data_IF_983384832690
#
_entry.id   IF_983384832690
#
_cell.length_a   1.000
_cell.length_b   1.000
_cell.length_c   1.000
_cell.angle_alpha   90.00
_cell.angle_beta   90.00
_cell.angle_gamma   90.00
#
_symmetry.space_group_name_H-M   'P 1'
#
loop_
_entity.id
_entity.type
_entity.pdbx_description
1 polymer ?
#
# COMPACT_ATOMS: atom_id res chain seq x y z
N UNK A 1 10.65 18.87 7.58
CA UNK A 1 9.51 17.13 7.71
C UNK A 1 9.70 17.05 9.29
N UNK A 2 8.76 16.54 10.07
CA UNK A 2 8.86 16.01 11.15
C UNK A 2 9.68 14.79 11.11
N UNK A 3 10.63 14.83 12.53
CA UNK A 3 11.40 13.36 11.81
C UNK A 3 10.47 12.86 13.16
N UNK A 4 10.59 11.20 12.83
CA UNK A 4 9.95 10.04 13.44
C UNK A 4 10.91 9.11 14.58
N UNK A 5 10.40 9.39 15.74
CA UNK A 5 11.32 8.40 16.77
C UNK A 5 10.90 7.13 16.25
N UNK A 6 11.34 6.05 15.14
CA UNK A 6 11.56 4.89 14.73
C UNK A 6 12.60 4.14 15.39
N UNK A 7 12.32 2.92 16.31
CA UNK A 7 12.99 2.51 16.80
C UNK A 7 14.71 1.92 16.03
N UNK A 8 15.37 1.79 16.02
CA UNK A 8 17.08 1.91 15.63
C UNK A 8 17.20 0.53 14.51
N UNK A 9 16.24 -0.70 14.88
CA UNK A 9 16.64 -1.78 14.14
C UNK A 9 15.84 -1.49 13.25
N UNK A 10 15.02 -0.82 12.38
CA UNK A 10 14.07 -0.64 11.06
C UNK A 10 15.52 0.41 10.78
N UNK A 11 16.22 1.27 10.96
CA UNK A 11 16.96 2.15 10.43
C UNK A 11 18.31 1.49 9.31
N UNK A 12 18.79 2.08 8.18
CA UNK A 12 19.88 1.50 8.16
C UNK A 12 20.64 2.66 7.77
N UNK A 13 22.23 2.27 8.20
CA UNK A 13 23.21 3.64 8.10
C UNK A 13 23.40 4.00 6.51
N UNK A 14 23.73 2.94 5.85
CA UNK A 14 23.93 2.68 4.35
C UNK A 14 22.36 3.42 3.91
N UNK A 15 21.51 2.91 3.79
CA UNK A 15 20.45 3.79 3.11
C UNK A 15 20.08 5.08 3.40
N UNK A 16 20.47 5.16 4.84
CA UNK A 16 20.01 6.92 5.11
C UNK A 16 20.84 7.77 4.34
N UNK A 17 22.38 7.19 4.59
CA UNK A 17 23.27 7.86 3.43
C UNK A 17 22.96 8.00 2.07
N UNK A 18 22.38 7.15 1.43
CA UNK A 18 22.51 7.25 -0.14
C UNK A 18 20.97 8.09 -0.25
N UNK A 19 20.23 8.38 1.07
CA UNK A 19 18.82 8.99 0.79
C UNK A 19 19.24 9.98 0.73
N UNK A 20 20.10 10.40 1.66
CA UNK A 20 20.61 11.89 1.96
C UNK A 20 21.35 12.52 0.81
N UNK A 21 22.60 11.78 0.26
CA UNK A 21 23.13 12.14 -0.74
C UNK A 21 21.78 12.34 -1.58
N UNK A 22 21.48 11.70 -2.28
CA UNK A 22 20.59 11.90 -3.42
C UNK A 22 19.40 12.88 -3.14
N UNK A 23 19.47 13.43 -1.84
CA UNK A 23 18.15 14.72 -1.31
C UNK A 23 19.24 16.09 -2.06
N UNK A 24 20.69 16.06 -1.47
CA UNK A 24 21.61 16.88 -1.83
C UNK A 24 21.80 17.08 -3.29
N UNK A 25 21.77 15.98 -4.27
CA UNK A 25 21.45 16.50 -5.62
C UNK A 25 20.91 16.45 -6.19
N UNK A 26 19.44 16.21 -5.93
CA UNK A 26 18.12 16.72 -6.66
C UNK A 26 16.85 16.90 -5.51
N UNK A 27 17.16 18.07 -4.69
CA UNK A 27 16.15 18.66 -3.95
C UNK A 27 14.85 18.74 -4.15
N UNK A 28 14.67 18.72 -5.90
CA UNK A 28 13.09 18.69 -6.19
C UNK A 28 12.79 17.24 -6.50
N UNK A 29 13.05 16.38 -6.65
CA UNK A 29 12.67 15.18 -6.76
C UNK A 29 12.55 15.03 -8.08
N UNK A 30 13.02 15.46 -8.95
CA UNK A 30 13.22 15.29 -10.46
C UNK A 30 14.05 14.98 -11.15
N UNK A 31 14.87 14.23 -10.42
CA UNK A 31 15.56 12.72 -11.46
C UNK A 31 15.17 11.82 -10.55
N UNK A 32 14.36 10.97 -11.69
CA UNK A 32 14.16 9.49 -11.06
C UNK A 32 15.39 8.45 -11.11
N UNK A 33 16.22 8.53 -11.83
CA UNK A 33 17.37 7.31 -12.26
C UNK A 33 17.83 6.89 -10.61
N UNK A 34 17.50 5.38 -10.60
CA UNK A 34 18.32 4.46 -9.72
C UNK A 34 19.59 4.95 -9.35
N UNK A 35 19.95 4.62 -7.84
CA UNK A 35 21.39 5.03 -7.12
C UNK A 35 22.13 4.04 -7.80
N UNK A 36 23.50 3.91 -8.38
CA UNK A 36 24.18 2.58 -8.12
C UNK A 36 24.99 2.62 -7.38
N UNK A 37 24.78 1.02 -6.62
CA UNK A 37 25.82 0.49 -5.48
C UNK A 37 26.65 -0.20 -6.46
N UNK A 38 28.03 0.45 -7.11
CA UNK A 38 29.21 -0.94 -7.48
C UNK A 38 29.80 -1.90 -6.78
N UNK A 39 29.60 -3.22 -6.26
CA UNK A 39 30.43 -4.21 -5.49
C UNK A 39 31.36 -4.82 -6.22
N UNK A 40 31.55 -4.18 -7.51
CA UNK A 40 32.44 -5.25 -8.28
C UNK A 40 32.04 -6.43 -9.55
N UNK A 41 31.70 -7.53 -8.79
CA UNK A 41 30.72 -8.71 -9.21
C UNK A 41 29.65 -8.61 -9.41
N UNK A 42 28.92 -7.29 -8.64
CA UNK A 42 27.55 -6.92 -8.49
C UNK A 42 26.86 -5.76 -8.96
N UNK A 43 26.54 -5.03 -9.53
CA UNK A 43 25.57 -3.80 -9.75
C UNK A 43 24.33 -3.99 -8.85
N UNK A 44 24.08 -3.11 -7.75
CA UNK A 44 22.79 -2.97 -7.38
C UNK A 44 22.21 -1.40 -7.89
N UNK A 45 20.89 -1.53 -8.17
CA UNK A 45 20.63 0.11 -9.01
C UNK A 45 18.62 0.40 -7.85
N UNK A 46 19.59 0.72 -7.09
CA UNK A 46 18.85 1.30 -5.81
C UNK A 46 16.99 2.16 -6.41
N UNK A 47 16.09 1.89 -6.27
CA UNK A 47 15.18 3.03 -6.71
C UNK A 47 15.17 4.11 -6.05
N UNK A 48 14.93 5.60 -6.89
CA UNK A 48 14.75 6.80 -6.37
C UNK A 48 13.99 7.18 -4.84
N UNK A 49 12.51 6.17 -4.66
CA UNK A 49 12.12 6.25 -3.65
C UNK A 49 11.45 4.61 -3.26
N UNK A 50 11.70 4.58 -2.31
CA UNK A 50 11.21 3.17 -1.33
C UNK A 50 11.57 3.39 0.22
N UNK A 51 10.80 2.04 0.55
CA UNK A 51 11.13 2.21 2.18
C UNK A 51 10.02 2.79 3.36
N UNK A 52 10.14 3.02 4.52
CA UNK A 52 9.02 3.92 5.02
C UNK A 52 8.64 4.66 4.72
N UNK A 53 6.94 5.17 4.64
CA UNK A 53 6.27 6.79 3.95
C UNK A 53 6.34 7.21 5.58
N UNK A 54 5.38 8.68 5.28
CA UNK A 54 5.35 9.37 6.60
C UNK A 54 4.30 8.62 7.58
N UNK A 55 3.35 8.18 6.88
CA UNK A 55 2.40 7.71 7.38
C UNK A 55 2.67 5.92 8.47
N UNK A 56 3.41 5.50 8.02
CA UNK A 56 3.75 4.28 8.69
C UNK A 56 4.79 4.81 9.63
N UNK A 57 5.82 5.77 9.43
CA UNK A 57 6.61 5.74 10.86
C UNK A 57 5.71 6.53 11.67
N UNK A 58 4.82 7.06 11.17
CA UNK A 58 4.13 7.90 12.32
C UNK A 58 3.26 7.00 13.10
N UNK A 59 2.95 5.79 12.29
CA UNK A 59 1.92 4.67 13.06
C UNK A 59 3.13 3.61 14.40
N UNK A 60 3.78 3.47 13.43
CA UNK A 60 5.11 2.78 13.83
C UNK A 60 5.21 3.73 15.78
N UNK A 61 5.65 5.26 15.27
CA UNK A 61 5.85 5.83 16.66
C UNK A 61 4.72 6.16 17.75
N UNK A 62 3.96 6.06 17.54
CA UNK A 62 2.79 6.17 18.30
C UNK A 62 2.60 4.80 18.69
N UNK A 63 2.83 3.43 18.11
CA UNK A 63 2.54 2.32 18.51
C UNK A 63 3.84 1.68 19.69
N UNK A 64 5.06 2.22 19.74
CA UNK A 64 5.72 1.75 20.15
C UNK A 64 5.88 2.83 21.31
N UNK A 65 5.50 4.14 21.32
CA UNK A 65 5.71 5.15 22.37
C UNK A 65 3.87 4.56 23.45
N UNK A 66 3.30 4.71 22.50
CA UNK A 66 2.08 3.73 23.54
C UNK A 66 2.05 2.31 24.35
N UNK A 67 3.21 1.34 23.99
CA UNK A 67 3.47 0.40 24.89
C UNK A 67 4.51 1.14 26.15
N UNK A 68 5.78 1.82 25.66
CA UNK A 68 6.64 2.10 26.49
C UNK A 68 5.77 3.32 27.88
N UNK A 69 4.86 4.27 27.35
CA UNK A 69 3.79 4.99 28.33
C UNK A 69 3.14 4.20 29.25
N UNK A 70 2.92 3.36 28.75
CA UNK A 70 1.46 2.66 29.27
C UNK A 70 2.14 0.82 29.88
N UNK A 71 3.21 0.54 31.07
CA UNK A 71 3.72 -0.33 31.34
C UNK A 71 2.91 -0.88 32.49
N UNK A 72 2.27 -2.30 32.20
CA UNK A 72 1.48 -3.20 32.70
C UNK A 72 0.08 -3.27 32.27
N UNK A 73 -0.20 -1.91 31.47
CA UNK A 73 -1.89 -2.10 30.51
C UNK A 73 -1.98 -3.30 29.92
N UNK A 74 -2.78 -3.26 29.42
CA UNK A 74 -2.94 -4.36 27.93
C UNK A 74 -2.95 -3.74 26.79
N UNK A 75 -2.41 -3.93 25.87
CA UNK A 75 -2.69 -3.09 24.29
C UNK A 75 -2.96 -4.19 23.69
N UNK A 76 -3.92 -3.57 22.70
CA UNK A 76 -4.34 -4.57 21.60
C UNK A 76 -4.22 -3.81 20.11
N UNK A 77 -3.91 -4.33 19.17
CA UNK A 77 -3.86 -3.32 17.52
C UNK A 77 -5.65 -4.62 17.31
N UNK A 78 -6.04 -3.38 16.46
CA UNK A 78 -7.34 -3.61 16.03
C UNK A 78 -6.71 -4.89 15.25
N UNK A 79 -5.97 -4.58 14.35
CA UNK A 79 -5.73 -5.86 13.53
C UNK A 79 -3.80 -5.24 12.47
N UNK A 80 -3.01 -5.81 11.66
CA UNK A 80 -2.03 -5.05 11.58
C UNK A 80 -1.68 -4.21 11.39
N UNK A 81 -0.83 -3.65 12.27
CA UNK A 81 -0.74 -2.08 12.25
C UNK A 81 -0.14 -1.41 11.16
N UNK A 82 0.90 -2.24 10.30
CA UNK A 82 1.00 -2.01 8.77
C UNK A 82 1.52 -3.29 8.19
N UNK A 83 1.21 -3.41 6.81
CA UNK A 83 1.64 -4.84 6.14
C UNK A 83 3.46 -5.43 6.10
N UNK A 84 3.56 -5.48 7.38
CA UNK A 84 5.20 -5.86 7.34
C UNK A 84 5.08 -6.93 8.90
N UNK A 85 5.57 -8.15 8.46
CA UNK A 85 5.78 -9.07 9.07
C UNK A 85 6.57 -8.72 10.44
N UNK A 86 7.84 -8.42 10.46
CA UNK A 86 8.44 -8.28 11.41
C UNK A 86 7.88 -7.17 11.93
N UNK A 87 7.74 -5.70 11.61
CA UNK A 87 7.02 -4.73 12.85
C UNK A 87 6.14 -5.39 13.42
N UNK A 88 4.91 -6.07 12.87
CA UNK A 88 3.66 -6.90 13.65
C UNK A 88 4.42 -7.98 14.36
N UNK A 89 5.50 -8.84 14.34
CA UNK A 89 6.33 -9.70 15.39
C UNK A 89 6.64 -9.32 16.26
N UNK A 90 7.29 -7.93 16.26
CA UNK A 90 8.38 -7.09 17.32
C UNK A 90 7.08 -6.86 18.36
N UNK A 91 5.90 -5.87 17.96
CA UNK A 91 4.84 -5.55 18.80
C UNK A 91 4.21 -6.72 19.32
N UNK A 92 4.04 -7.91 19.19
CA UNK A 92 3.66 -9.12 19.48
C UNK A 92 4.37 -9.44 20.37
N UNK A 93 5.53 -9.52 20.24
CA UNK A 93 6.91 -9.79 21.24
C UNK A 93 6.55 -8.74 22.77
N UNK A 94 6.56 -7.88 22.46
CA UNK A 94 6.23 -6.63 23.54
C UNK A 94 4.60 -6.99 24.02
N UNK A 95 4.41 -8.02 24.15
CA UNK A 95 2.85 -8.28 24.76
C UNK A 95 1.43 -7.73 23.59
N UNK A 96 1.85 -7.28 22.92
CA UNK A 96 0.17 -6.59 22.23
C UNK A 96 -0.13 -7.82 21.34
N UNK A 97 -1.75 -7.67 21.55
CA UNK A 97 -2.32 -9.05 20.80
C UNK A 97 -3.20 -8.00 19.78
N UNK A 98 -3.19 -8.70 18.68
CA UNK A 98 -4.53 -8.50 17.58
C UNK A 98 -6.31 -9.07 18.05
N UNK A 99 -6.72 -7.62 17.68
CA UNK A 99 -8.27 -8.01 17.64
C UNK A 99 -9.07 -9.12 16.34
N UNK A 100 -8.68 -8.58 14.83
CA UNK A 100 -8.42 -9.35 14.32
C UNK A 100 -7.26 -9.49 13.04
N UNK A 101 -8.11 -10.53 12.29
CA UNK A 101 -7.06 -10.69 11.06
C UNK A 101 -7.29 -9.52 9.79
N UNK A 102 -6.33 -9.58 8.88
CA UNK A 102 -6.44 -8.00 7.64
C UNK A 102 -7.04 -8.64 7.23
N UNK A 103 -8.77 -9.64 7.00
CA UNK A 103 -9.73 -9.66 6.73
C UNK A 103 -10.97 -9.00 7.66
N UNK A 104 -10.75 -8.82 8.62
CA UNK A 104 -11.62 -8.06 9.73
C UNK A 104 -12.03 -9.65 10.32
N UNK A 105 -11.76 -10.96 10.69
CA UNK A 105 -12.29 -11.61 10.98
C UNK A 105 -11.70 -11.45 12.84
N UNK A 106 -12.73 -11.84 13.59
CA UNK A 106 -12.20 -12.00 15.22
C UNK A 106 -11.35 -12.73 15.37
N UNK A 107 -9.87 -12.33 15.77
CA UNK A 107 -9.06 -13.43 16.31
C UNK A 107 -9.23 -13.68 17.97
N UNK A 108 -9.56 -12.34 18.83
CA UNK A 108 -10.24 -12.16 19.94
C UNK A 108 -11.86 -11.13 20.38
N UNK A 109 -12.32 -11.78 20.96
CA UNK A 109 -13.55 -11.34 21.32
C UNK A 109 -13.40 -9.90 21.72
N UNK A 110 -14.31 -8.67 20.84
CA UNK A 110 -14.69 -7.74 21.57
C UNK A 110 -15.26 -7.74 22.86
N UNK A 111 -15.81 -8.61 23.34
CA UNK A 111 -16.26 -8.63 24.52
C UNK A 111 -15.15 -8.64 26.13
N UNK A 112 -13.92 -9.36 25.59
CA UNK A 112 -13.06 -9.80 26.45
C UNK A 112 -12.02 -8.34 26.57
N UNK A 113 -12.43 -7.02 25.71
CA UNK A 113 -11.68 -5.46 26.44
C UNK A 113 -12.60 -4.92 26.61
N UNK A 114 -11.95 -4.59 27.48
CA UNK A 114 -12.56 -3.23 29.23
C UNK A 114 -12.08 -1.73 28.90
N UNK A 115 -12.81 -0.76 29.36
CA UNK A 115 -12.79 0.35 29.16
C UNK A 115 -10.97 0.66 29.72
N UNK A 116 -10.32 -0.36 30.33
CA UNK A 116 -8.98 -0.14 31.33
C UNK A 116 -7.98 -0.54 30.41
N UNK A 117 -8.31 -0.98 28.86
CA UNK A 117 -7.48 -1.93 28.18
C UNK A 117 -7.23 -0.48 27.11
N UNK A 118 -5.91 -0.54 26.05
CA UNK A 118 -5.59 0.80 25.12
C UNK A 118 -5.86 -0.22 23.89
N UNK A 119 -6.73 0.24 23.10
CA UNK A 119 -6.86 -0.15 21.82
C UNK A 119 -6.29 0.50 20.92
N UNK A 120 -5.16 0.32 20.27
CA UNK A 120 -4.63 1.29 19.05
C UNK A 120 -5.26 0.83 17.41
N UNK A 121 -4.96 2.00 16.98
CA UNK A 121 -6.25 1.93 15.46
C UNK A 121 -5.21 1.95 14.46
N UNK A 122 -5.06 0.87 13.37
CA UNK A 122 -4.05 0.86 12.27
C UNK A 122 -3.68 2.13 11.23
N UNK A 123 -2.54 2.40 10.31
CA UNK A 123 -2.42 3.11 9.20
C UNK A 123 -3.52 3.11 8.25
N UNK A 124 -4.32 1.65 8.43
CA UNK A 124 -5.46 1.75 7.41
C UNK A 124 -6.58 2.35 7.90
N UNK A 125 -7.20 2.57 9.41
CA UNK A 125 -8.10 3.15 10.03
C UNK A 125 -9.33 2.58 10.10
N UNK A 126 -10.17 2.25 10.18
CA UNK A 126 -11.28 1.17 10.56
C UNK A 126 -12.57 1.48 10.26
N UNK A 127 -13.51 0.86 10.32
CA UNK A 127 -15.10 1.06 10.01
C UNK A 127 -15.85 2.05 10.84
N UNK A 128 -17.01 2.75 10.76
CA UNK A 128 -17.27 3.06 11.67
C UNK A 128 -18.29 2.55 12.49
N UNK A 129 -18.51 1.54 12.30
CA UNK A 129 -18.86 0.15 13.49
C UNK A 129 -18.35 -0.01 14.38
N UNK A 130 -17.10 -0.26 14.01
CA UNK A 130 -15.98 -0.94 15.15
C UNK A 130 -15.56 0.85 15.99
N UNK A 131 -15.76 1.77 15.44
CA UNK A 131 -15.41 3.28 16.23
C UNK A 131 -16.39 2.85 17.21
N UNK A 132 -17.47 3.27 16.69
CA UNK A 132 -19.03 3.29 17.90
C UNK A 132 -18.86 2.18 18.66
N UNK A 133 -18.20 0.82 18.10
CA UNK A 133 -18.38 -0.49 19.49
C UNK A 133 -17.54 -0.24 20.45
N UNK A 134 -15.86 0.31 19.93
CA UNK A 134 -15.11 1.01 20.84
C UNK A 134 -15.14 2.17 21.89
N UNK A 135 -15.97 3.00 20.94
CA UNK A 135 -16.83 4.28 21.79
C UNK A 135 -17.42 3.51 22.90
N UNK A 136 -18.62 2.94 22.63
CA UNK A 136 -19.57 2.05 23.24
C UNK A 136 -19.08 1.15 24.81
N UNK A 137 -18.10 0.74 24.51
CA UNK A 137 -16.88 0.08 25.36
C UNK A 137 -16.38 1.14 26.49
N UNK A 138 -16.36 2.20 26.62
CA UNK A 138 -15.66 3.32 26.63
C UNK A 138 -14.04 3.13 26.47
N UNK A 139 -14.00 3.42 25.17
CA UNK A 139 -12.27 3.04 25.01
C UNK A 139 -11.68 3.99 24.24
N UNK A 140 -10.86 4.85 24.78
CA UNK A 140 -10.29 5.94 24.62
C UNK A 140 -9.40 5.44 22.87
N UNK A 141 -10.08 5.65 21.97
CA UNK A 141 -9.10 5.79 20.46
C UNK A 141 -8.84 6.93 19.96
N UNK A 142 -8.61 7.82 20.96
CA UNK A 142 -8.34 9.52 19.88
C UNK A 142 -7.15 9.50 19.71
N UNK A 143 -6.27 8.94 21.24
CA UNK A 143 -4.96 9.11 21.31
C UNK A 143 -4.13 8.04 20.63
N UNK A 144 -4.79 7.08 20.63
CA UNK A 144 -4.49 5.77 19.53
C UNK A 144 -4.71 5.77 18.26
N UNK A 145 -5.30 6.87 17.80
CA UNK A 145 -5.61 6.58 16.92
C UNK A 145 -3.91 6.54 15.56
N UNK A 146 -3.74 5.96 14.63
CA UNK A 146 -2.45 6.21 14.01
C UNK A 146 -2.88 5.92 12.09
N UNK A 147 -4.25 5.88 12.23
CA UNK A 147 -4.85 6.15 10.31
C UNK A 147 -4.00 7.17 9.54
N UNK A 148 -3.14 6.55 8.90
CA UNK A 148 -2.82 7.80 7.66
C UNK A 148 -3.86 8.68 7.68
N UNK A 149 -3.18 9.90 7.28
CA UNK A 149 -3.84 11.75 7.14
C UNK A 149 -4.12 11.39 5.55
N UNK A 150 -3.53 10.48 4.96
CA UNK A 150 -3.74 10.30 3.54
C UNK A 150 -5.22 9.48 2.95
N UNK A 151 -5.09 8.40 3.79
CA UNK A 151 -6.26 7.83 3.86
C UNK A 151 -7.51 8.77 4.65
N UNK A 152 -7.00 9.14 5.60
CA UNK A 152 -8.11 10.73 5.98
C UNK A 152 -8.79 11.16 4.71
N UNK A 153 -7.84 11.62 4.19
CA UNK A 153 -8.58 12.57 3.35
C UNK A 153 -9.35 11.62 2.21
N UNK A 154 -8.71 10.53 2.07
CA UNK A 154 -9.93 10.23 0.68
C UNK A 154 -11.28 10.31 1.14
N UNK A 155 -11.24 10.28 2.66
CA UNK A 155 -12.77 10.19 3.61
C UNK A 155 -13.26 11.58 3.39
N UNK A 156 -12.51 12.41 4.09
CA UNK A 156 -12.72 13.61 3.39
C UNK A 156 -13.65 14.70 2.04
N UNK A 157 -12.40 13.67 0.98
CA UNK A 157 -12.80 14.07 -0.50
C UNK A 157 -14.01 13.07 -0.36
N UNK A 158 -14.46 12.34 -0.09
CA UNK A 158 -15.57 11.36 -0.27
C UNK A 158 -17.23 12.82 0.24
N UNK A 159 -16.73 12.68 1.65
CA UNK A 159 -17.96 13.36 1.91
C UNK A 159 -18.08 14.62 1.37
N UNK A 160 -16.64 15.40 0.74
CA UNK A 160 -16.99 16.92 -0.32
C UNK A 160 -18.12 16.14 -1.49
N UNK A 161 -17.90 15.30 -2.02
CA UNK A 161 -18.47 14.39 -3.18
C UNK A 161 -19.99 14.45 -2.77
N UNK A 162 -20.06 13.88 -1.69
CA UNK A 162 -21.76 13.41 -1.30
C UNK A 162 -22.25 14.79 -1.41
N UNK A 163 -21.90 16.04 -0.62
CA UNK A 163 -22.24 17.31 -0.19
C UNK A 163 -23.29 17.94 -1.37
N UNK A 164 -22.15 17.41 -2.48
CA UNK A 164 -22.50 17.80 -4.08
C UNK A 164 -23.57 16.61 -4.59
N UNK A 165 -23.99 16.24 -3.74
CA UNK A 165 -24.89 15.09 -4.31
C UNK A 165 -24.58 14.17 -5.13
N UNK A 166 -23.41 13.66 -5.11
CA UNK A 166 -23.08 12.77 -6.17
C UNK A 166 -23.05 11.56 -5.26
N UNK A 167 -22.69 10.07 -6.02
CA UNK A 167 -22.94 8.80 -5.33
C UNK A 167 -21.22 8.36 -5.32
N UNK A 168 -20.97 7.69 -4.59
CA UNK A 168 -19.46 6.93 -4.91
C UNK A 168 -19.06 5.63 -5.47
N UNK A 169 -18.11 5.61 -6.50
CA UNK A 169 -17.43 4.67 -6.98
C UNK A 169 -16.40 4.77 -6.06
N UNK A 170 -15.88 3.60 -5.24
CA UNK A 170 -14.38 3.38 -4.59
C UNK A 170 -13.73 2.34 -5.59
N UNK A 171 -12.08 2.37 -6.15
CA UNK A 171 -11.57 1.32 -6.87
C UNK A 171 -10.54 1.17 -5.57
N UNK A 172 -10.64 -0.22 -5.61
CA UNK A 172 -10.30 -0.91 -4.45
C UNK A 172 -10.36 -2.02 -3.96
N UNK A 173 -9.34 -2.98 -3.63
CA UNK A 173 -9.69 -4.30 -3.55
C UNK A 173 -10.65 -4.83 -1.85
N UNK A 174 -12.06 -5.09 -2.18
CA UNK A 174 -13.01 -4.98 -1.54
C UNK A 174 -12.63 -5.20 0.26
N UNK A 175 -11.48 -7.11 0.26
CA UNK A 175 -11.61 -7.03 1.48
C UNK A 175 -10.20 -6.60 2.15
N UNK A 176 -9.30 -5.49 1.23
CA UNK A 176 -8.39 -4.65 2.11
C UNK A 176 -9.02 -3.93 3.09
N UNK A 177 -8.06 -3.92 3.93
CA UNK A 177 -8.37 -3.29 5.53
C UNK A 177 -9.01 -1.71 5.14
N UNK A 178 -8.17 -0.97 4.03
CA UNK A 178 -8.48 0.47 3.56
C UNK A 178 -9.72 0.46 3.08
N UNK A 179 -9.69 -0.07 2.33
CA UNK A 179 -11.13 -0.25 1.57
C UNK A 179 -11.79 -0.35 1.90
N UNK A 180 -12.37 -1.12 3.26
CA UNK A 180 -13.44 -1.53 4.15
C UNK A 180 -13.81 -0.55 5.21
N UNK A 181 -12.81 0.36 5.65
CA UNK A 181 -12.66 1.92 6.41
C UNK A 181 -13.05 2.65 5.54
N UNK A 182 -12.92 2.79 4.02
CA UNK A 182 -13.08 4.30 3.27
C UNK A 182 -14.30 3.67 2.70
N UNK A 183 -14.82 2.06 2.70
CA UNK A 183 -16.08 2.34 2.45
C UNK A 183 -17.13 2.62 3.04
N UNK A 184 -17.17 2.10 4.00
CA UNK A 184 -17.74 2.78 5.80
C UNK A 184 -18.16 4.08 5.97
N UNK A 185 -17.28 4.96 5.69
CA UNK A 185 -16.80 6.09 5.95
C UNK A 185 -17.43 7.44 5.13
N UNK A 186 -17.55 6.68 3.55
CA UNK A 186 -18.87 7.28 2.02
C UNK A 186 -19.72 7.00 2.50
N UNK A 187 -20.12 5.70 2.39
CA UNK A 187 -21.38 4.93 2.71
C UNK A 187 -22.23 5.53 3.46
N UNK A 188 -21.81 6.51 5.23
CA UNK A 188 -22.48 7.18 5.88
C UNK A 188 -22.90 8.73 5.40
N UNK A 189 -22.38 8.73 4.66
CA UNK A 189 -22.62 10.12 3.79
C UNK A 189 -23.33 10.29 2.38
N UNK A 190 -23.50 8.64 1.39
CA UNK A 190 -24.04 8.93 0.11
C UNK A 190 -23.55 7.20 -0.24
N UNK A 191 -24.74 6.94 -1.26
CA UNK A 191 -24.36 5.69 -1.90
C UNK A 191 -23.41 5.44 -2.06
N UNK A 192 -23.09 3.97 -1.77
CA UNK A 192 -21.39 3.74 -2.47
C UNK A 192 -21.32 2.09 -3.37
N UNK A 193 -20.27 2.33 -4.25
CA UNK A 193 -20.01 0.75 -4.44
C UNK A 193 -18.76 1.14 -4.72
N UNK A 194 -17.86 -0.44 -4.66
CA UNK A 194 -16.83 -1.01 -4.72
C UNK A 194 -16.33 -1.42 -5.75
N UNK A 195 -15.56 -0.86 -6.88
CA UNK A 195 -15.26 -1.56 -7.98
C UNK A 195 -13.46 -1.90 -7.95
N UNK A 196 -13.20 -3.69 -7.79
CA UNK A 196 -11.46 -3.95 -7.31
C UNK A 196 -10.92 -3.62 -8.75
N UNK A 197 -11.32 -3.19 -10.07
CA UNK A 197 -10.45 -3.83 -11.20
C UNK A 197 -11.36 -2.88 -12.57
N UNK A 198 -10.47 -2.77 -13.74
CA UNK A 198 -11.17 -2.59 -15.09
C UNK A 198 -12.41 -3.50 -15.43
N UNK A 199 -11.87 -5.05 -15.30
CA UNK A 199 -13.28 -5.75 -15.73
C UNK A 199 -14.18 -5.79 -14.98
N UNK A 200 -14.28 -5.31 -13.61
CA UNK A 200 -15.62 -4.93 -12.83
C UNK A 200 -15.87 -3.89 -13.07
N UNK A 201 -15.34 -2.42 -13.38
CA UNK A 201 -15.85 -1.71 -14.10
C UNK A 201 -16.57 -1.38 -15.38
N UNK A 202 -16.04 -2.42 -16.36
CA UNK A 202 -16.52 -2.57 -17.74
C UNK A 202 -18.20 -3.31 -17.01
N UNK A 203 -18.11 -4.34 -16.14
CA UNK A 203 -19.90 -5.06 -15.51
C UNK A 203 -20.61 -3.83 -14.89
N UNK A 204 -19.72 -3.15 -14.06
CA UNK A 204 -20.70 -1.89 -14.16
C UNK A 204 -21.51 -0.56 -14.41
N UNK A 205 -20.49 -0.02 -15.76
CA UNK A 205 -20.84 0.42 -16.95
C UNK A 205 -21.49 -0.06 -17.85
N UNK A 206 -21.92 -1.90 -17.65
CA UNK A 206 -23.55 -2.52 -18.64
C UNK A 206 -24.82 -2.30 -17.89
N UNK A 207 -24.46 -1.90 -16.53
CA UNK A 207 -25.71 -1.04 -15.56
C UNK A 207 -25.68 0.05 -15.91
N UNK A 208 -24.90 1.00 -16.04
CA UNK A 208 -24.99 2.17 -15.70
C UNK A 208 -25.65 2.55 -17.71
N UNK A 209 -25.03 2.03 -18.38
CA UNK A 209 -25.52 2.17 -19.85
C UNK A 209 -26.93 1.14 -20.56
N UNK A 210 -27.68 0.74 -19.03
CA UNK A 210 -28.93 -0.28 -19.39
C UNK A 210 -28.51 -1.64 -20.44
N UNK A 211 -27.43 -1.70 -20.90
CA UNK A 211 -26.88 -3.38 -21.41
C UNK A 211 -27.03 -4.29 -20.35
N UNK A 212 -27.19 -4.27 -18.99
CA UNK A 212 -27.46 -5.63 -18.04
C UNK A 212 -28.57 -5.11 -17.27
N UNK A 213 -29.64 -6.15 -17.01
CA UNK A 213 -30.44 -5.85 -16.16
C UNK A 213 -30.33 -5.46 -14.79
N UNK A 214 -31.64 -4.65 -14.73
CA UNK A 214 -31.42 -4.22 -12.78
C UNK A 214 -31.18 -5.68 -11.98
N UNK A 215 -31.91 -6.20 -11.99
CA UNK A 215 -31.94 -7.89 -11.62
C UNK A 215 -30.89 -8.65 -11.50
N UNK A 216 -30.05 -8.47 -12.12
CA UNK A 216 -28.28 -9.17 -12.08
C UNK A 216 -27.67 -8.58 -11.17
N UNK A 217 -27.72 -7.02 -10.57
CA UNK A 217 -27.11 -6.62 -10.22
C UNK A 217 -26.33 -7.18 -8.68
N UNK A 218 -27.54 -7.29 -7.74
CA UNK A 218 -27.29 -8.36 -6.58
C UNK A 218 -26.35 -9.53 -6.68
N UNK A 219 -26.06 -10.11 -7.88
CA UNK A 219 -25.34 -11.44 -8.00
C UNK A 219 -23.78 -10.76 -8.38
N UNK A 220 -24.05 -9.75 -9.49
CA UNK A 220 -22.74 -9.03 -9.78
C UNK A 220 -21.80 -8.07 -8.20
N UNK A 221 -22.44 -7.87 -7.81
CA UNK A 221 -22.13 -6.76 -6.89
C UNK A 221 -22.54 -6.95 -5.10
N UNK A 222 -22.87 -8.35 -4.71
CA UNK A 222 -22.92 -8.81 -3.73
C UNK A 222 -21.80 -8.16 -2.62
N UNK A 223 -22.49 -7.53 -1.55
CA UNK A 223 -21.54 -7.16 -0.16
C UNK A 223 -20.72 -6.08 -0.69
N UNK A 224 -20.73 -5.28 -2.07
CA UNK A 224 -19.85 -4.39 -2.52
C UNK A 224 -20.60 -3.42 -2.92
N UNK A 225 -21.73 -2.90 -2.22
CA UNK A 225 -22.56 -1.75 -1.90
C UNK A 225 -23.29 -1.30 -0.70
N UNK A 226 -23.31 0.08 -0.74
CA UNK A 226 -23.94 0.24 -0.03
C UNK A 226 -25.60 -0.04 0.59
N UNK A 227 -26.30 0.01 2.22
CA UNK A 227 -27.50 -0.32 2.09
C UNK A 227 -28.17 0.92 1.23
N UNK A 228 -29.39 0.24 1.22
CA UNK A 228 -30.38 1.02 0.04
C UNK A 228 -30.15 1.54 -1.32
N UNK A 229 -28.71 1.16 -1.52
CA UNK A 229 -27.84 1.56 -2.74
C UNK A 229 -29.23 0.98 -4.23
N UNK A 230 -29.65 1.69 -5.11
CA UNK A 230 -30.31 1.40 -6.43
C UNK A 230 -29.57 2.07 -7.64
N UNK A 231 -29.22 1.08 -8.38
CA UNK A 231 -28.48 1.81 -9.63
C UNK A 231 -29.25 2.67 -10.50
N UNK A 232 -30.70 2.87 -10.63
CA UNK A 232 -31.03 3.54 -11.47
C UNK A 232 -31.04 5.06 -11.20
N UNK A 233 -31.23 5.19 -9.64
CA UNK A 233 -30.88 6.66 -9.19
C UNK A 233 -29.52 7.08 -8.59
N UNK A 234 -28.70 5.65 -8.58
CA UNK A 234 -27.52 6.42 -7.45
C UNK A 234 -26.16 6.43 -8.61
N UNK A 235 -26.45 6.01 -9.81
CA UNK A 235 -25.68 5.76 -10.89
C UNK A 235 -25.65 6.94 -11.99
N UNK A 236 -26.47 7.55 -11.77
CA UNK A 236 -26.92 8.78 -12.51
C UNK A 236 -25.50 9.99 -12.44
N UNK A 237 -25.33 10.13 -11.34
CA UNK A 237 -24.25 11.37 -10.62
C UNK A 237 -23.15 10.43 -9.73
N UNK A 238 -22.02 10.67 -10.21
CA UNK A 238 -20.96 9.85 -9.23
C UNK A 238 -19.53 10.45 -9.38
N UNK A 239 -18.80 10.21 -8.25
CA UNK A 239 -17.26 10.58 -8.11
C UNK A 239 -16.78 9.17 -7.83
N UNK A 240 -15.33 8.89 -8.99
CA UNK A 240 -14.53 8.17 -8.58
C UNK A 240 -13.55 8.68 -7.24
N UNK A 241 -13.38 7.52 -6.39
CA UNK A 241 -12.23 7.90 -5.47
C UNK A 241 -11.24 6.32 -5.17
N UNK A 242 -9.98 6.04 -4.69
CA UNK A 242 -9.56 5.10 -5.09
C UNK A 242 -8.56 4.58 -3.64
N UNK A 243 -8.61 3.57 -2.73
CA UNK A 243 -7.67 3.00 -2.09
C UNK A 243 -6.27 3.42 -2.41
N UNK A 244 -5.47 4.38 -1.73
CA UNK A 244 -4.53 5.07 -1.72
C UNK A 244 -3.23 4.39 -2.56
N UNK A 245 -3.35 2.74 -2.34
CA UNK A 245 -1.97 1.76 -2.58
C UNK A 245 -2.50 1.51 -4.15
N UNK A 246 -3.13 1.78 -4.51
CA UNK A 246 -3.35 1.68 -6.24
C UNK A 246 -2.72 1.73 -6.64
N UNK A 247 -2.49 0.98 -8.44
CA UNK A 247 -1.78 1.36 -9.44
C UNK A 247 -2.60 2.80 -10.53
N UNK A 248 -1.65 3.47 -10.31
CA UNK A 248 -1.53 5.01 -10.91
C UNK A 248 -2.23 4.41 -12.57
N UNK A 249 -2.03 4.01 -13.24
CA UNK A 249 -2.30 3.93 -14.49
C UNK A 249 -3.34 3.11 -14.55
N UNK A 250 -3.76 2.00 -13.41
CA UNK A 250 -4.80 1.64 -13.27
C UNK A 250 -6.11 2.35 -12.78
N UNK A 251 -5.95 3.44 -11.87
CA UNK A 251 -6.35 4.06 -11.09
C UNK A 251 -7.38 5.21 -12.40
N UNK A 252 -6.57 5.89 -13.27
CA UNK A 252 -6.24 6.99 -14.21
C UNK A 252 -7.60 6.18 -15.26
N UNK A 253 -7.11 4.87 -15.32
CA UNK A 253 -8.22 4.68 -16.48
C UNK A 253 -9.30 3.89 -16.19
N UNK A 254 -9.87 3.51 -14.63
CA UNK A 254 -11.33 2.99 -14.45
C UNK A 254 -11.98 4.69 -14.11
N UNK A 255 -10.99 5.72 -14.14
CA UNK A 255 -11.43 7.04 -13.94
C UNK A 255 -12.25 7.34 -15.00
N UNK A 256 -11.27 7.40 -16.32
CA UNK A 256 -11.65 8.03 -17.53
C UNK A 256 -12.72 7.20 -18.45
N UNK A 257 -12.37 5.93 -17.81
CA UNK A 257 -13.87 4.88 -18.59
C UNK A 257 -14.43 5.21 -18.31
N UNK A 258 -15.13 5.42 -16.77
CA UNK A 258 -16.13 5.48 -16.06
C UNK A 258 -16.54 7.15 -16.86
N UNK A 259 -15.67 8.17 -17.14
CA UNK A 259 -16.03 9.52 -17.61
C UNK A 259 -16.36 9.48 -18.98
N UNK A 260 -15.93 8.59 -19.65
CA UNK A 260 -16.42 8.48 -21.41
C UNK A 260 -18.04 7.78 -21.10
N UNK A 261 -18.16 7.05 -20.70
CA UNK A 261 -19.38 5.68 -20.35
C UNK A 261 -20.62 7.21 -19.83
N UNK A 262 -20.12 8.06 -18.90
CA UNK A 262 -21.22 8.89 -19.04
C UNK A 262 -21.27 9.94 -19.87
N UNK A 263 -20.09 10.32 -20.15
CA UNK A 263 -20.80 11.27 -21.77
C UNK A 263 -20.92 11.15 -22.66
N UNK A 264 -20.83 9.57 -23.16
CA UNK A 264 -21.71 8.87 -24.21
C UNK A 264 -23.00 8.69 -23.75
N UNK A 265 -23.36 8.39 -22.22
CA UNK A 265 -24.88 7.83 -22.22
C UNK A 265 -25.76 9.78 -22.51
N UNK A 266 -25.19 10.55 -21.56
CA UNK A 266 -26.02 12.15 -21.34
C UNK A 266 -25.40 13.11 -22.28
N UNK A 267 -24.67 12.34 -23.27
CA UNK A 267 -23.93 13.21 -24.19
C UNK A 267 -23.66 14.80 -23.84
N UNK A 268 -22.25 14.56 -22.53
CA UNK A 268 -22.16 15.60 -22.00
C UNK A 268 -20.89 16.60 -22.92
N UNK A 269 -20.68 17.77 -22.66
CA UNK A 269 -19.82 18.24 -22.60
C UNK A 269 -19.16 18.69 -21.41
N UNK A 270 -18.02 19.82 -22.01
CA UNK A 270 -16.72 19.89 -20.84
C UNK A 270 -17.83 21.09 -19.97
N UNK A 271 -19.15 21.42 -20.51
CA UNK A 271 -19.56 22.28 -19.45
C UNK A 271 -20.74 21.83 -18.72
N UNK A 272 -20.97 20.81 -18.88
CA UNK A 272 -22.07 20.23 -18.58
C UNK A 272 -21.71 18.70 -17.52
N UNK A 273 -20.49 18.12 -17.55
CA UNK A 273 -19.95 17.06 -17.68
C UNK A 273 -20.01 16.94 -15.68
N UNK A 274 -19.75 18.30 -15.38
CA UNK A 274 -19.97 18.30 -13.62
C UNK A 274 -21.46 17.57 -13.10
N UNK A 275 -22.93 17.37 -14.09
CA UNK A 275 -23.64 17.40 -13.82
C UNK A 275 -23.88 15.70 -13.53
N UNK A 276 -23.15 14.95 -13.93
CA UNK A 276 -23.23 13.61 -13.67
C UNK A 276 -21.79 12.50 -13.65
N UNK A 277 -20.53 13.50 -13.48
CA UNK A 277 -19.58 13.17 -13.03
C UNK A 277 -18.50 14.45 -12.54
N UNK A 278 -18.51 13.63 -11.08
CA UNK A 278 -17.68 14.57 -10.65
C UNK A 278 -16.13 14.71 -11.16
N UNK A 279 -15.50 15.62 -10.98
CA UNK A 279 -14.04 15.95 -11.28
C UNK A 279 -13.36 15.51 -10.46
N UNK A 280 -12.63 14.53 -9.90
CA UNK A 280 -12.02 13.69 -8.89
C UNK A 280 -10.55 13.38 -9.00
N UNK A 281 -9.24 14.44 -8.81
CA UNK A 281 -8.24 14.18 -9.01
C UNK A 281 -8.15 12.35 -8.49
N UNK A 282 -6.50 11.77 -8.77
CA UNK A 282 -6.60 10.69 -7.96
C UNK A 282 -6.59 10.58 -6.36
N UNK A 283 -6.74 9.78 -5.49
CA UNK A 283 -6.70 10.10 -4.27
C UNK A 283 -5.37 9.25 -3.68
N UNK A 284 -4.90 8.52 -4.44
CA UNK A 284 -3.39 7.96 -4.08
C UNK A 284 -2.35 8.79 -3.37
N UNK A 285 -2.04 7.93 -2.03
CA UNK A 285 -1.05 9.00 -1.66
C UNK A 285 0.65 9.22 -2.08
N UNK A 286 1.11 10.34 -1.38
CA UNK A 286 2.23 10.47 -2.44
C UNK A 286 2.84 9.52 -2.14
N UNK A 287 3.33 8.87 -1.33
CA UNK A 287 4.64 7.39 -1.38
C UNK A 287 4.15 6.28 -2.50
N UNK A 288 2.61 6.00 -2.46
CA UNK A 288 2.63 5.49 -3.89
C UNK A 288 3.07 5.97 -5.26
N UNK A 289 2.62 7.32 -5.22
CA UNK A 289 3.18 7.86 -6.34
C UNK A 289 4.28 7.85 -6.61
N UNK A 290 5.54 8.70 -5.46
CA UNK A 290 6.64 8.11 -5.57
C UNK A 290 7.65 7.13 -6.07
N UNK A 291 6.87 6.18 -5.13
CA UNK A 291 7.36 4.42 -5.29
C UNK A 291 7.16 4.35 -6.81
N UNK A 292 6.04 4.27 -7.38
CA UNK A 292 5.71 3.64 -8.92
C UNK A 292 6.62 4.23 -9.58
N UNK A 293 6.25 5.82 -9.75
CA UNK A 293 7.37 6.63 -10.16
C UNK A 293 8.73 6.37 -10.48
N UNK A 294 9.57 5.94 -9.34
CA UNK A 294 10.60 5.78 -8.91
C UNK A 294 11.34 4.33 -9.96
N UNK A 295 10.11 3.10 -9.62
CA UNK A 295 10.26 2.30 -10.34
C UNK A 295 10.33 2.57 -11.56
N UNK A 296 9.03 2.82 -12.57
CA UNK A 296 9.15 3.17 -14.00
C UNK A 296 10.55 3.50 -14.14
N UNK A 297 11.18 4.53 -13.76
CA UNK A 297 12.40 5.59 -14.18
C UNK A 297 13.33 4.29 -13.92
N UNK A 298 13.29 3.50 -12.78
CA UNK A 298 14.37 2.47 -12.49
C UNK A 298 14.22 1.43 -13.57
N UNK A 299 13.21 0.96 -14.43
CA UNK A 299 13.05 0.02 -15.34
C UNK A 299 13.91 0.85 -17.06
N UNK A 300 14.05 1.42 -16.72
CA UNK A 300 14.60 2.35 -17.98
C UNK A 300 16.38 1.88 -17.75
N UNK A 301 16.80 1.29 -16.86
CA UNK A 301 18.33 0.68 -16.78
C UNK A 301 18.52 -0.93 -17.56
N UNK A 302 19.10 -1.15 -18.18
CA UNK A 302 19.54 -2.35 -18.46
C UNK A 302 19.98 -3.22 -17.28
N UNK A 303 18.97 -4.25 -16.69
CA UNK A 303 19.18 -4.88 -16.15
C UNK A 303 19.16 -6.50 -16.12
N UNK A 304 19.33 -7.53 -14.96
CA UNK A 304 19.20 -8.97 -15.52
C UNK A 304 18.02 -9.30 -14.79
N UNK A 305 17.52 -8.93 -13.67
CA UNK A 305 16.70 -9.41 -12.38
C UNK A 305 16.40 -8.31 -11.94
N UNK A 306 15.11 -7.96 -11.06
CA UNK A 306 14.42 -7.06 -10.22
C UNK A 306 14.35 -7.81 -8.54
N UNK A 307 14.80 -7.51 -7.85
CA UNK A 307 14.05 -7.66 -6.18
C UNK A 307 13.52 -6.75 -5.24
N UNK A 308 12.35 -7.28 -5.27
CA UNK A 308 11.05 -5.99 -4.64
C UNK A 308 11.13 -6.64 -3.26
N UNK A 309 10.97 -5.71 -2.22
CA UNK A 309 11.14 -6.47 -0.84
C UNK A 309 9.97 -5.70 -0.53
N UNK A 310 8.89 -6.23 0.80
CA UNK A 310 8.12 -6.19 1.60
C UNK A 310 7.31 -7.00 2.31
N UNK A 311 6.06 -6.54 2.76
CA UNK A 311 5.30 -7.86 2.68
C UNK A 311 4.09 -8.40 2.32
N UNK A 312 4.08 -9.73 1.93
CA UNK A 312 3.13 -10.10 0.90
C UNK A 312 1.83 -9.45 0.78
N UNK A 313 1.40 -8.92 1.77
CA UNK A 313 -0.08 -8.23 1.84
C UNK A 313 -0.17 -6.75 1.58
N UNK A 314 1.23 -6.41 1.45
CA UNK A 314 1.31 -4.81 0.89
C UNK A 314 0.62 -4.35 -0.58
N UNK A 315 -0.53 -3.93 -0.65
CA UNK A 315 -0.42 -3.81 -1.50
C UNK A 315 0.33 -2.22 -2.95
N UNK A 316 0.70 -1.36 -1.79
CA UNK A 316 2.15 -1.11 -2.24
C UNK A 316 2.97 -1.70 -3.18
N UNK A 317 3.39 -2.66 -2.60
CA UNK A 317 4.66 -3.57 -2.78
C UNK A 317 4.28 -4.81 -4.02
N UNK A 318 2.67 -5.21 -3.75
CA UNK A 318 2.96 -5.92 -5.03
C UNK A 318 2.34 -5.29 -6.13
N UNK A 319 2.13 -4.11 -6.60
CA UNK A 319 1.69 -2.84 -7.63
C UNK A 319 3.58 -2.75 -7.75
N UNK A 320 4.41 -2.39 -7.34
CA UNK A 320 5.92 -2.83 -7.57
C UNK A 320 6.78 -3.79 -8.18
N UNK A 321 5.92 -5.08 -7.49
CA UNK A 321 5.94 -5.94 -8.39
C UNK A 321 5.58 -6.09 -10.11
N UNK A 322 4.18 -6.01 -9.80
CA UNK A 322 3.78 -6.12 -11.05
C UNK A 322 4.47 -5.14 -12.53
N UNK A 323 4.96 -3.96 -11.15
CA UNK A 323 5.59 -2.53 -12.92
C UNK A 323 6.88 -3.61 -13.15
N UNK A 324 7.72 -4.41 -12.28
CA UNK A 324 8.92 -5.06 -12.86
C UNK A 324 8.50 -5.86 -13.82
N UNK A 325 7.63 -6.83 -13.12
CA UNK A 325 7.55 -8.21 -13.88
C UNK A 325 7.34 -8.04 -15.11
N UNK A 326 6.37 -6.98 -15.72
CA UNK A 326 6.44 -6.49 -17.15
C UNK A 326 7.19 -6.41 -17.93
N UNK A 327 8.91 -6.03 -17.30
CA UNK A 327 10.05 -5.92 -18.34
C UNK A 327 11.07 -6.73 -17.95
N UNK A 328 11.55 -7.61 -16.89
CA UNK A 328 12.62 -8.37 -16.40
C UNK A 328 11.64 -9.54 -15.34
N UNK A 329 12.74 -10.63 -14.94
CA UNK A 329 12.39 -11.27 -13.87
C UNK A 329 12.21 -10.65 -12.72
N UNK A 330 11.45 -10.95 -11.84
CA UNK A 330 11.42 -10.33 -10.53
C UNK A 330 11.14 -11.25 -9.49
N UNK A 331 12.03 -11.10 -8.34
CA UNK A 331 11.48 -12.00 -7.51
C UNK A 331 10.82 -11.06 -6.09
N UNK A 332 9.62 -11.11 -5.26
CA UNK A 332 8.96 -10.66 -4.46
C UNK A 332 9.57 -11.58 -2.92
N UNK A 333 9.93 -10.86 -2.25
CA UNK A 333 10.65 -11.78 -0.94
C UNK A 333 10.47 -10.54 -0.01
N UNK A 334 10.14 -10.94 1.32
CA UNK A 334 9.80 -10.29 2.55
C UNK A 334 10.90 -9.89 3.50
N UNK A 335 12.00 -11.21 3.10
CA UNK A 335 13.07 -10.57 4.58
C UNK A 335 14.51 -11.41 3.75
N UNK A 336 15.54 -11.14 3.74
CA UNK A 336 16.72 -11.77 3.38
C UNK A 336 17.28 -12.87 3.64
N UNK A 337 16.37 -14.12 4.25
CA UNK A 337 16.58 -15.46 4.38
C UNK A 337 16.02 -16.08 3.27
N UNK A 338 15.18 -15.11 2.44
CA UNK A 338 14.59 -15.93 1.26
C UNK A 338 15.36 -16.38 0.12
N UNK A 339 16.49 -15.34 0.45
CA UNK A 339 17.87 -15.96 -0.77
C UNK A 339 18.65 -16.85 -0.02
N UNK A 340 18.66 -18.15 -0.69
CA UNK A 340 18.88 -19.18 0.12
C UNK A 340 20.87 -19.55 -0.16
N UNK A 341 20.75 -18.84 -1.57
CA UNK A 341 22.11 -19.02 -2.17
C UNK A 341 22.07 -18.24 -3.31
N UNK A 342 23.22 -18.17 -4.02
CA UNK A 342 23.30 -17.92 -5.52
C UNK A 342 22.77 -18.63 -6.44
N UNK A 343 22.17 -19.75 -6.55
CA UNK A 343 21.56 -20.61 -7.23
C UNK A 343 19.57 -20.50 -6.86
N UNK A 344 19.75 -20.40 -5.78
CA UNK A 344 17.84 -20.50 -4.85
C UNK A 344 17.75 -19.58 -4.51
N UNK A 345 16.86 -18.97 -4.45
CA UNK A 345 15.29 -17.61 -4.27
C UNK A 345 14.24 -18.18 -3.55
N UNK A 346 13.35 -17.75 -2.82
CA UNK A 346 12.25 -18.25 -2.42
C UNK A 346 11.18 -16.58 -2.95
N UNK A 347 10.91 -17.00 -3.56
CA UNK A 347 9.47 -15.77 -3.85
C UNK A 347 8.31 -16.33 -3.97
N UNK A 348 7.25 -15.31 -3.65
CA UNK A 348 5.69 -14.80 -3.61
C UNK A 348 5.13 -14.26 -5.01
N UNK A 349 4.54 -14.83 -5.25
CA UNK A 349 3.39 -14.62 -6.73
C UNK A 349 2.49 -14.12 -5.94
N UNK A 350 2.59 -12.53 -5.94
CA UNK A 350 1.64 -11.23 -5.61
C UNK A 350 0.53 -11.36 -5.79
N UNK A 351 -0.02 -12.24 -7.23
CA UNK A 351 -1.34 -12.49 -7.33
C UNK A 351 -2.49 -13.53 -6.35
N UNK A 352 -1.54 -14.66 -6.66
CA UNK A 352 -2.12 -16.04 -5.99
C UNK A 352 -1.68 -16.04 -4.38
N UNK A 353 -0.46 -15.53 -4.08
CA UNK A 353 -0.18 -15.32 -2.97
C UNK A 353 1.04 -17.07 -2.24
N UNK A 354 0.79 -17.65 -3.58
CA UNK A 354 1.30 -18.52 -3.46
C UNK A 354 3.27 -18.56 -3.11
N UNK A 355 3.86 -19.29 -2.49
CA UNK A 355 5.34 -19.12 -2.36
C UNK A 355 5.53 -20.26 -2.88
N UNK A 356 7.27 -19.80 -3.48
CA UNK A 356 7.86 -20.94 -4.68
C UNK A 356 8.92 -20.97 -4.55
N UNK A 357 10.16 -21.95 -4.28
CA UNK A 357 11.74 -21.52 -4.90
C UNK A 357 11.90 -21.63 -6.25
N UNK A 358 12.86 -21.38 -6.98
CA UNK A 358 13.30 -20.52 -7.77
C UNK A 358 14.98 -20.73 -8.20
N UNK A 359 15.09 -22.13 -8.73
CA UNK A 359 16.47 -22.08 -9.15
C UNK A 359 16.98 -21.38 -10.43
N UNK A 360 18.66 -21.04 -9.68
CA UNK A 360 19.13 -20.20 -10.72
C UNK A 360 18.41 -18.74 -11.60
N UNK A 361 18.20 -18.44 -9.96
CA UNK A 361 17.61 -17.09 -10.11
C UNK A 361 18.63 -16.22 -10.85
N UNK A 362 20.35 -16.42 -10.08
CA UNK A 362 21.15 -15.51 -10.92
C UNK A 362 21.49 -16.19 -12.22
N UNK A 363 21.56 -14.36 -13.31
CA UNK A 363 22.50 -15.28 -14.39
C UNK A 363 23.99 -15.34 -13.74
N UNK A 364 24.29 -16.94 -14.38
CA UNK A 364 25.79 -17.22 -14.04
C UNK A 364 26.93 -16.87 -15.09
N UNK A 365 26.67 -16.33 -16.28
CA UNK A 365 27.47 -15.47 -17.48
C UNK A 365 27.41 -14.05 -17.48
N UNK A 366 27.11 -13.63 -16.21
CA UNK A 366 26.68 -12.17 -16.22
C UNK A 366 27.60 -11.49 -15.22
N UNK A 367 29.06 -11.08 -16.02
CA UNK A 367 29.42 -9.94 -15.04
C UNK A 367 29.97 -8.72 -15.18
N UNK A 368 29.33 -7.88 -14.70
CA UNK A 368 28.88 -8.00 -13.48
C UNK A 368 27.43 -7.87 -13.59
N UNK A 369 26.51 -8.86 -12.53
CA UNK A 369 25.55 -8.54 -12.41
C UNK A 369 24.87 -7.85 -11.89
N UNK A 370 23.52 -7.62 -12.86
CA UNK A 370 22.87 -5.86 -12.57
C UNK A 370 21.64 -6.18 -11.40
N UNK A 371 21.35 -5.82 -10.89
CA UNK A 371 19.96 -6.20 -9.92
C UNK A 371 19.41 -4.59 -9.62
N UNK A 372 18.15 -4.83 -10.23
CA UNK A 372 16.95 -3.76 -9.49
C UNK A 372 16.50 -3.86 -8.62
N UNK A 373 16.70 -2.86 -7.24
CA UNK A 373 16.28 -3.29 -5.90
C UNK A 373 15.41 -2.05 -5.92
N UNK A 374 13.74 -2.40 -4.97
CA UNK A 374 12.84 -1.60 -4.71
C UNK A 374 12.09 -1.91 -2.85
N UNK A 375 11.84 -1.22 -2.73
CA UNK A 375 10.59 -1.71 -1.66
C UNK A 375 9.77 -1.12 -1.20
N UNK A 376 8.47 -1.76 -0.76
CA UNK A 376 7.21 -1.30 -0.56
C UNK A 376 7.62 -0.03 0.86
N UNK A 377 6.65 0.64 0.92
CA UNK A 377 5.84 1.75 1.76
C UNK A 377 6.14 1.39 3.66
N UNK A 378 5.88 0.26 3.72
CA UNK A 378 5.63 -0.41 4.81
C UNK A 378 7.33 -1.56 4.82
N UNK A 379 8.07 -1.25 3.88
CA UNK A 379 9.14 -1.52 4.09
C UNK A 379 10.81 -0.89 5.39
N UNK A 380 11.39 -1.52 6.22
CA UNK A 380 12.43 -0.90 7.15
C UNK A 380 13.35 -1.27 6.17
N UNK A 381 14.59 0.30 6.33
CA UNK A 381 15.39 0.38 5.27
C UNK A 381 16.82 -0.61 5.81
N UNK A 382 16.55 -0.89 6.89
CA UNK A 382 17.17 -2.22 7.43
C UNK A 382 16.97 -3.48 6.48
N UNK A 383 15.84 -3.75 6.55
CA UNK A 383 15.50 -5.21 5.41
C UNK A 383 16.45 -4.79 4.39
N UNK A 384 15.94 -4.09 3.67
CA UNK A 384 17.23 -3.50 2.72
C UNK A 384 18.23 -3.69 2.69
N UNK A 385 18.77 -3.43 3.07
CA UNK A 385 20.63 -3.36 3.47
C UNK A 385 20.97 -4.90 3.83
N UNK A 386 20.20 -5.72 4.58
CA UNK A 386 20.42 -7.09 5.11
C UNK A 386 19.79 -7.64 3.55
N UNK A 387 19.17 -7.58 2.54
CA UNK A 387 19.08 -8.23 1.47
C UNK A 387 20.26 -7.93 0.55
N UNK A 388 20.70 -6.45 0.35
CA UNK A 388 22.00 -6.07 -0.12
C UNK A 388 23.31 -7.03 0.34
N UNK A 389 23.56 -6.78 1.59
CA UNK A 389 24.40 -7.65 2.38
C UNK A 389 24.62 -9.41 2.03
N UNK A 390 23.03 -9.80 1.90
CA UNK A 390 23.29 -11.16 1.85
C UNK A 390 23.00 -11.40 -0.13
N UNK A 391 22.92 -11.02 -0.77
CA UNK A 391 23.21 -10.81 -1.96
C UNK A 391 24.82 -10.76 -2.18
N UNK A 392 25.41 -9.55 -1.77
CA UNK A 392 26.58 -9.71 -1.67
C UNK A 392 27.69 -10.72 -1.44
N UNK A 393 27.02 -11.42 -0.44
CA UNK A 393 27.75 -12.48 0.72
C UNK A 393 27.43 -13.70 -0.36
N UNK A 394 26.17 -14.07 -0.92
CA UNK A 394 26.18 -15.72 -2.07
C UNK A 394 26.91 -15.43 -3.25
N UNK A 395 27.35 -13.90 -3.75
CA UNK A 395 27.97 -13.77 -4.96
C UNK A 395 29.38 -13.42 -4.86
N UNK A 396 29.68 -13.59 -3.57
CA UNK A 396 31.28 -13.23 -3.23
C UNK A 396 31.95 -12.13 -3.10
N UNK A 397 31.02 -10.64 -3.09
CA UNK A 397 31.59 -9.52 -3.30
C UNK A 397 32.03 -9.12 -1.70
N UNK A 398 32.71 -7.90 -1.56
CA UNK A 398 32.59 -7.32 -0.09
C UNK A 398 31.97 -6.26 0.26
N UNK A 399 30.94 -6.82 0.63
CA UNK A 399 30.46 -5.30 1.16
C UNK A 399 30.78 -4.62 1.93
N UNK A 400 31.77 -4.67 2.97
CA UNK A 400 32.50 -3.96 3.91
C UNK A 400 33.45 -3.08 3.12
N UNK A 401 34.16 -3.71 2.51
CA UNK A 401 35.33 -2.80 1.73
C UNK A 401 34.41 -1.62 0.76
N UNK A 402 33.67 -2.48 -0.05
CA UNK A 402 32.16 -1.35 -0.62
C UNK A 402 32.03 -0.11 0.32
N UNK A 403 32.02 -0.34 1.62
CA UNK A 403 31.33 0.80 2.53
C UNK A 403 32.13 1.94 2.60
N UNK A 404 33.82 1.48 2.34
CA UNK A 404 35.21 2.03 3.20
C UNK A 404 35.60 2.82 2.10
N UNK A 405 35.20 2.53 0.89
CA UNK A 405 35.56 3.12 -0.76
C UNK A 405 33.98 4.51 -0.67
N UNK A 406 32.87 4.06 -0.96
CA UNK A 406 31.97 5.13 -0.99
C UNK A 406 31.35 5.39 0.48
N UNK A 407 32.12 6.07 1.07
CA UNK A 407 31.02 7.31 2.25
C UNK A 407 30.37 8.16 1.79
N UNK A 408 29.47 7.71 1.78
CA UNK A 408 28.05 8.79 1.18
C UNK A 408 27.79 10.16 2.10
#
# INVERSE_FOLDING_TARGET
>A
MKQFDVPINYRSPLITAVKQYRKQQDKLKKDGTPTLLDLGNMHIYLARHFGFCYGVENAIEIAFKTIENNPGKRIFLLSEMIHNPQVNADLVSMGVKFLQDTYGKQVISFDEITANDIVVIPAFGTTLAIEKLLAEKGIQTANYNTTCPFVEKVWNRSEQIAEKGYSIVIHGKPQHEETRATFSHAAACTPTIVVNDMAETIELAKFITGQRNASDFEEAFKGRYSEGFDINNHLIKFGVVNQTTQLATDTQAISDYLKSVMINKYQLTSETLDQHFADTRDTLCYATNDNQTAVTSMLDTPADLAIVIGGYNSSNTSHLVELCEAKLPTYFIDNPNKIISAQEIITCNWRTKEITTISNFLPTNATPIKILITSGASCPDAVVEAVIKKLASVVGSDFYAFLQDHPF
#
